data_IF_254848842179
#
_entry.id   IF_254848842179
#
_cell.length_a   1.000
_cell.length_b   1.000
_cell.length_c   1.000
_cell.angle_alpha   90.00
_cell.angle_beta   90.00
_cell.angle_gamma   90.00
#
_symmetry.space_group_name_H-M   'P 1'
#
loop_
_entity.id
_entity.type
_entity.pdbx_description
1 polymer ?
#
# COMPACT_ATOMS: atom_id res chain seq x y z
N UNK A 1 33.83 -15.96 -12.36
CA UNK A 1 33.50 -15.34 -11.17
C UNK A 1 33.99 -14.47 -10.52
N UNK A 2 33.89 -13.46 -9.51
CA UNK A 2 34.07 -12.56 -8.40
C UNK A 2 32.73 -12.68 -7.73
N UNK A 3 33.09 -12.08 -6.24
CA UNK A 3 31.89 -12.60 -5.56
C UNK A 3 30.89 -11.01 -5.73
N UNK A 4 31.60 -10.13 -5.94
CA UNK A 4 31.29 -9.20 -6.14
C UNK A 4 30.18 -9.16 -7.06
N UNK A 5 30.28 -10.10 -8.20
CA UNK A 5 28.82 -10.15 -9.34
C UNK A 5 27.80 -10.98 -8.80
N UNK A 6 28.22 -12.01 -8.09
CA UNK A 6 27.53 -12.71 -7.20
C UNK A 6 26.09 -11.74 -6.02
N UNK A 7 26.81 -10.96 -5.91
CA UNK A 7 26.45 -10.08 -4.72
C UNK A 7 25.05 -9.03 -5.81
N UNK A 8 25.79 -8.57 -6.19
CA UNK A 8 25.04 -8.00 -7.76
C UNK A 8 24.25 -8.25 -8.29
N UNK A 9 24.01 -9.73 -8.67
CA UNK A 9 22.94 -10.70 -8.81
C UNK A 9 21.78 -10.67 -8.47
N UNK A 10 22.44 -11.41 -6.75
CA UNK A 10 21.24 -11.40 -6.08
C UNK A 10 20.56 -9.86 -5.38
N UNK A 11 21.17 -9.05 -5.35
CA UNK A 11 20.85 -7.53 -4.94
C UNK A 11 20.22 -6.73 -6.27
N UNK A 12 20.00 -7.08 -7.55
CA UNK A 12 19.24 -6.63 -8.77
C UNK A 12 18.81 -7.46 -9.07
N UNK A 13 17.81 -8.95 -8.51
CA UNK A 13 16.95 -9.66 -8.76
C UNK A 13 15.77 -9.13 -8.67
N UNK A 14 14.86 -9.62 -9.63
CA UNK A 14 13.35 -8.85 -10.01
C UNK A 14 12.52 -9.99 -9.97
N UNK A 15 11.12 -9.78 -9.40
CA UNK A 15 10.41 -10.19 -9.62
C UNK A 15 9.36 -9.50 -10.86
N UNK A 16 9.10 -10.15 -11.98
CA UNK A 16 7.64 -9.75 -12.41
C UNK A 16 6.08 -9.58 -12.13
N UNK A 17 5.40 -8.62 -11.61
CA UNK A 17 3.98 -8.42 -10.92
C UNK A 17 3.16 -7.45 -11.81
N UNK A 18 1.95 -8.44 -11.37
CA UNK A 18 0.61 -7.66 -12.17
C UNK A 18 -0.05 -7.62 -10.69
N UNK A 19 -0.52 -6.48 -10.52
CA UNK A 19 -1.71 -6.06 -9.66
C UNK A 19 -2.99 -5.35 -10.11
N UNK A 20 -3.86 -6.43 -9.07
CA UNK A 20 -5.27 -6.06 -9.30
C UNK A 20 -5.91 -5.52 -8.60
N UNK A 21 -7.46 -4.80 -8.48
CA UNK A 21 -8.20 -4.40 -6.94
C UNK A 21 -9.15 -5.74 -7.12
N UNK A 22 -9.12 -6.03 -5.99
CA UNK A 22 -10.31 -7.29 -5.39
C UNK A 22 -11.37 -6.65 -6.06
N UNK A 23 -12.65 -7.25 -6.77
CA UNK A 23 -13.82 -7.12 -7.32
C UNK A 23 -15.08 -6.35 -6.14
N UNK A 24 -14.81 -7.52 -4.90
CA UNK A 24 -15.66 -6.73 -3.69
C UNK A 24 -15.13 -5.82 -3.13
N UNK A 25 -13.71 -4.71 -3.39
CA UNK A 25 -13.74 -3.77 -3.09
C UNK A 25 -13.87 -2.41 -4.22
N UNK A 26 -14.12 -2.63 -5.27
CA UNK A 26 -14.75 -2.02 -6.01
C UNK A 26 -16.06 -0.95 -6.36
N UNK A 27 -15.69 0.46 -6.33
CA UNK A 27 -17.11 1.09 -5.75
C UNK A 27 -18.32 1.21 -6.84
N UNK A 28 -17.49 0.13 -8.17
CA UNK A 28 -18.65 0.42 -9.50
C UNK A 28 -17.69 -0.73 -10.26
N UNK A 29 -18.95 -1.86 -10.62
CA UNK A 29 -18.14 -3.08 -11.29
C UNK A 29 -17.86 -2.47 -12.72
N UNK A 30 -18.83 -1.41 -13.12
CA UNK A 30 -18.91 -1.29 -14.72
C UNK A 30 -17.55 -0.33 -14.72
N UNK A 31 -16.31 -0.11 -13.31
CA UNK A 31 -15.45 0.92 -13.57
C UNK A 31 -13.89 0.63 -13.03
N UNK A 32 -13.88 -0.95 -13.38
CA UNK A 32 -12.73 -1.42 -12.97
C UNK A 32 -11.29 -0.74 -13.04
N UNK A 33 -10.00 -0.69 -12.39
CA UNK A 33 -8.65 0.43 -12.70
C UNK A 33 -8.09 -1.10 -13.33
N UNK A 34 -7.55 -0.63 -14.40
CA UNK A 34 -6.76 -1.56 -15.39
C UNK A 34 -5.49 -1.74 -14.18
N UNK A 35 -5.10 -3.03 -15.08
CA UNK A 35 -4.17 -3.26 -14.12
C UNK A 35 -2.12 -2.99 -14.30
N UNK A 36 -1.61 -3.18 -12.79
CA UNK A 36 -0.80 -2.51 -12.96
C UNK A 36 0.65 -3.54 -12.91
N UNK A 37 1.01 -3.24 -13.56
CA UNK A 37 2.40 -4.24 -13.82
C UNK A 37 3.84 -3.39 -13.50
N UNK A 38 4.41 -4.47 -12.73
CA UNK A 38 5.95 -3.69 -12.21
C UNK A 38 6.73 -4.41 -11.67
N UNK A 39 8.49 -4.51 -11.86
CA UNK A 39 9.11 -5.35 -11.36
C UNK A 39 9.78 -5.21 -9.81
N UNK A 40 8.93 -6.24 -8.91
CA UNK A 40 9.33 -5.86 -7.67
C UNK A 40 10.99 -6.33 -7.21
N UNK A 41 11.24 -5.88 -6.64
CA UNK A 41 13.09 -6.30 -5.74
C UNK A 41 12.72 -7.51 -5.38
N UNK A 42 13.48 -8.42 -5.35
CA UNK A 42 13.43 -9.57 -4.67
C UNK A 42 13.65 -9.39 -3.12
N UNK A 43 14.95 -8.88 -2.82
CA UNK A 43 15.19 -8.12 -1.60
C UNK A 43 14.56 -7.01 -0.96
N UNK A 44 13.33 -6.87 -1.35
CA UNK A 44 12.90 -5.69 -0.66
C UNK A 44 11.41 -6.11 -0.12
N UNK A 45 10.23 -5.71 0.38
CA UNK A 45 9.24 -5.65 1.14
C UNK A 45 8.00 -4.98 0.23
N UNK A 46 6.91 -5.66 0.21
CA UNK A 46 5.78 -5.22 0.16
C UNK A 46 5.38 -3.64 0.32
N UNK A 47 5.21 -3.51 1.35
CA UNK A 47 4.97 -2.37 1.37
C UNK A 47 5.35 -1.15 1.66
N UNK A 48 7.10 -1.24 1.15
CA UNK A 48 8.09 -0.17 0.55
C UNK A 48 7.63 0.04 -0.69
N UNK A 49 7.56 -1.24 -1.54
CA UNK A 49 7.20 -0.80 -2.94
C UNK A 49 6.01 -0.63 -3.95
N UNK A 50 4.73 -0.77 -2.81
CA UNK A 50 3.57 -0.65 -3.52
C UNK A 50 2.67 0.25 -2.91
N UNK A 51 3.31 1.25 -2.32
CA UNK A 51 2.81 2.68 -2.17
C UNK A 51 2.16 3.35 -3.31
N UNK A 52 2.72 3.30 -4.80
CA UNK A 52 1.71 3.95 -5.27
C UNK A 52 1.04 3.18 -6.19
N UNK A 53 0.96 1.40 -6.15
CA UNK A 53 0.07 0.79 -6.63
C UNK A 53 -1.36 1.29 -5.55
N UNK A 54 -0.95 1.22 -4.25
CA UNK A 54 -2.08 1.66 -3.21
C UNK A 54 -3.09 2.77 -3.70
N UNK A 55 -2.39 3.89 -3.88
CA UNK A 55 -2.36 5.66 -4.31
C UNK A 55 -3.31 5.41 -5.21
N UNK A 56 -2.72 4.41 -6.06
CA UNK A 56 -3.43 4.53 -7.66
C UNK A 56 -5.44 3.28 -7.68
N UNK A 57 -4.95 2.47 -6.82
CA UNK A 57 -6.57 2.02 -6.38
C UNK A 57 -7.43 2.48 -5.06
N UNK A 58 -6.85 3.06 -4.48
CA UNK A 58 -7.68 3.76 -3.66
C UNK A 58 -8.55 4.58 -4.18
N UNK A 59 -8.48 5.20 -5.23
CA UNK A 59 -9.30 6.26 -5.85
C UNK A 59 -10.78 5.76 -6.56
N UNK A 60 -10.44 3.93 -6.72
CA UNK A 60 -11.21 3.13 -7.47
C UNK A 60 -12.00 2.52 -5.86
N UNK A 61 -11.71 2.85 -4.63
CA UNK A 61 -12.28 1.67 -3.43
C UNK A 61 -13.69 2.68 -3.04
N UNK A 62 -14.24 2.30 -2.36
CA UNK A 62 -15.57 2.92 -1.58
C UNK A 62 -14.88 3.62 -0.43
N UNK A 63 -13.93 3.08 -0.07
CA UNK A 63 -13.27 4.26 0.88
C UNK A 63 -12.55 5.09 0.93
N UNK A 64 -12.29 5.22 -0.84
CA UNK A 64 -12.43 7.32 -1.01
C UNK A 64 -13.45 7.90 -1.40
N UNK A 65 -14.32 7.33 -1.17
CA UNK A 65 -15.59 8.54 -1.35
C UNK A 65 -16.09 9.00 0.15
N UNK A 66 -15.72 8.74 1.42
CA UNK A 66 -15.67 8.74 3.11
C UNK A 66 -14.77 9.86 3.25
N UNK A 67 -13.99 10.26 2.40
CA UNK A 67 -12.66 11.33 2.85
C UNK A 67 -13.59 12.45 2.43
N UNK A 68 -14.28 12.60 1.28
CA UNK A 68 -14.93 14.30 1.20
C UNK A 68 -16.28 14.95 1.46
N UNK A 69 -16.62 13.68 2.52
CA UNK A 69 -17.93 14.05 3.17
C UNK A 69 -17.63 14.60 4.40
N UNK A 70 -16.85 14.58 4.79
CA UNK A 70 -16.47 15.34 6.48
C UNK A 70 -15.31 16.49 6.38
N UNK A 71 -15.75 17.46 5.35
CA UNK A 71 -15.46 18.63 5.51
C UNK A 71 -16.26 19.72 5.11
N UNK A 72 -17.58 19.96 5.77
CA UNK A 72 -18.43 20.78 5.99
C UNK A 72 -19.72 20.69 6.85
N UNK A 73 -19.64 21.15 7.78
CA UNK A 73 -19.84 21.91 9.16
C UNK A 73 -19.19 23.04 9.90
N UNK A 74 -19.50 23.79 10.37
CA UNK A 74 -18.89 24.73 11.29
C UNK A 74 -18.13 24.84 12.16
N UNK A 75 -17.38 26.34 11.69
CA UNK A 75 -16.95 27.02 13.26
C UNK A 75 -17.43 27.63 14.37
N UNK A 76 -16.74 27.64 15.77
CA UNK A 76 -16.59 28.33 16.11
C UNK A 76 -15.93 28.50 17.82
N UNK A 77 -15.17 29.60 17.84
CA UNK A 77 -14.91 29.99 19.13
C UNK A 77 -14.11 29.01 20.47
N UNK A 78 -12.71 29.70 20.48
CA UNK A 78 -12.33 29.62 21.96
C UNK A 78 -10.93 29.86 21.90
N UNK A 79 -10.13 30.83 21.83
CA UNK A 79 -8.82 31.28 22.47
C UNK A 79 -8.71 31.42 23.26
N UNK A 80 -7.21 31.21 23.90
CA UNK A 80 -6.44 31.53 25.14
C UNK A 80 -5.47 30.91 25.52
N UNK A 81 -4.37 31.42 25.37
CA UNK A 81 -2.53 30.99 25.08
C UNK A 81 -2.38 31.22 26.91
N UNK A 82 -1.38 29.89 27.15
CA UNK A 82 -0.23 30.30 27.78
C UNK A 82 1.07 29.47 27.08
N UNK A 83 2.09 30.23 27.13
CA UNK A 83 3.43 29.95 26.86
C UNK A 83 4.03 29.15 28.02
N UNK A 84 4.88 27.80 27.22
CA UNK A 84 6.48 27.82 27.64
C UNK A 84 7.33 27.15 26.62
N UNK A 85 8.01 28.04 26.61
CA UNK A 85 9.04 27.85 25.81
C UNK A 85 10.33 26.94 25.59
N UNK A 86 10.83 26.06 24.84
CA UNK A 86 11.60 25.04 24.42
C UNK A 86 12.48 25.35 23.51
N UNK A 87 13.06 26.45 22.57
CA UNK A 87 14.07 26.09 21.76
C UNK A 87 15.03 25.49 21.44
N UNK A 88 15.31 24.36 21.07
CA UNK A 88 16.27 23.83 19.89
C UNK A 88 15.79 23.08 18.62
N UNK A 89 16.53 23.70 17.00
CA UNK A 89 15.84 22.80 16.39
C UNK A 89 16.70 21.19 16.40
N UNK A 90 16.02 20.36 15.75
CA UNK A 90 16.26 19.15 14.57
C UNK A 90 15.28 19.03 13.96
N UNK A 91 15.33 19.46 12.57
CA UNK A 91 13.85 19.56 11.74
C UNK A 91 13.88 18.09 11.31
N UNK A 92 12.95 17.21 12.51
CA UNK A 92 12.26 16.04 12.20
C UNK A 92 11.03 16.48 11.14
N UNK A 93 11.36 16.74 10.26
CA UNK A 93 9.88 16.95 8.92
C UNK A 93 8.41 16.85 9.31
N UNK A 94 7.43 17.15 10.02
CA UNK A 94 5.96 16.93 10.74
C UNK A 94 5.98 15.61 10.09
N UNK A 95 5.97 14.18 10.29
CA UNK A 95 5.20 13.45 9.54
C UNK A 95 3.77 13.83 9.66
N UNK A 96 3.48 14.68 9.23
CA UNK A 96 1.55 15.13 9.02
C UNK A 96 0.91 14.19 8.19
N UNK A 97 0.50 13.36 9.79
CA UNK A 97 -0.58 12.47 9.80
C UNK A 97 -1.18 12.12 8.25
N UNK A 98 -0.84 11.47 7.27
CA UNK A 98 -0.95 11.44 6.08
C UNK A 98 -2.25 10.61 6.33
N UNK A 99 -3.68 11.25 5.62
CA UNK A 99 -5.04 10.17 5.89
C UNK A 99 -5.27 8.86 4.96
N UNK A 100 -4.07 8.41 4.84
CA UNK A 100 -4.01 7.48 3.75
C UNK A 100 -3.92 6.18 4.39
N UNK A 101 -4.19 5.86 5.63
CA UNK A 101 -3.37 4.70 6.27
C UNK A 101 -5.32 3.89 5.93
N UNK A 102 -5.14 3.64 4.69
CA UNK A 102 -5.93 2.14 4.57
C UNK A 102 -5.69 1.66 5.22
N UNK A 103 -6.25 0.26 5.46
CA UNK A 103 -6.01 -0.52 6.04
C UNK A 103 -6.13 -1.76 4.79
N UNK A 104 -4.72 -2.18 4.18
CA UNK A 104 -4.86 -3.21 2.93
C UNK A 104 -3.81 -4.30 3.07
N UNK A 105 -4.65 -5.36 2.62
CA UNK A 105 -3.53 -6.60 2.33
C UNK A 105 -3.74 -6.95 0.95
N UNK A 106 -2.51 -7.66 0.78
CA UNK A 106 -2.44 -8.27 -0.86
C UNK A 106 -2.47 -9.95 -0.34
N UNK A 107 -3.22 -10.27 -1.97
CA UNK A 107 -3.63 -11.62 -1.81
C UNK A 107 -2.79 -12.45 -3.13
N UNK A 108 -2.66 -13.72 -2.88
CA UNK A 108 -2.37 -14.68 -4.12
C UNK A 108 -2.64 -15.81 -4.03
N UNK A 109 -3.51 -16.29 -5.36
CA UNK A 109 -4.47 -17.57 -5.47
C UNK A 109 -5.26 -18.11 -4.12
N UNK A 110 -5.86 -16.79 -3.88
CA UNK A 110 -7.13 -16.99 -2.35
C UNK A 110 -6.47 -17.23 -0.98
N UNK A 111 -5.13 -16.71 -1.12
CA UNK A 111 -4.54 -16.64 0.14
C UNK A 111 -3.89 -15.31 0.41
N UNK A 112 -3.64 -15.02 1.36
CA UNK A 112 -2.95 -13.77 2.33
C UNK A 112 -1.57 -14.22 2.37
N UNK A 113 -0.94 -12.86 1.66
CA UNK A 113 0.58 -12.93 1.21
C UNK A 113 1.13 -12.39 3.07
N UNK A 114 1.98 -13.28 3.29
CA UNK A 114 3.13 -12.51 4.11
C UNK A 114 3.96 -11.20 4.24
N UNK A 115 3.39 -10.37 3.91
CA UNK A 115 4.05 -9.30 3.94
C UNK A 115 5.61 -8.67 4.46
N UNK A 116 5.75 -9.53 5.88
CA UNK A 116 7.05 -9.01 6.68
C UNK A 116 7.85 -9.85 6.08
N UNK A 117 7.67 -10.85 4.66
CA UNK A 117 9.09 -11.92 4.18
C UNK A 117 9.72 -11.00 3.35
N UNK A 118 10.96 -10.83 2.52
CA UNK A 118 10.84 -9.90 1.01
C UNK A 118 10.09 -10.68 -0.12
N UNK A 119 10.25 -10.23 -1.19
CA UNK A 119 9.31 -10.64 -1.68
C UNK A 119 9.75 -11.62 -2.58
N UNK A 120 10.72 -11.83 -2.59
CA UNK A 120 11.70 -13.38 -3.70
C UNK A 120 11.49 -14.46 -2.29
N UNK A 121 11.95 -14.30 -1.46
CA UNK A 121 11.19 -15.33 -0.36
C UNK A 121 9.75 -15.58 -0.59
N UNK A 122 8.83 -15.00 -0.48
CA UNK A 122 7.26 -15.24 -0.60
C UNK A 122 7.10 -15.77 -1.87
N UNK A 123 7.48 -15.05 -2.95
CA UNK A 123 7.53 -15.44 -4.34
C UNK A 123 7.68 -16.96 -4.76
N UNK A 124 9.06 -17.28 -4.11
CA UNK A 124 9.52 -18.48 -4.30
C UNK A 124 9.03 -19.86 -3.70
N UNK A 125 8.08 -19.42 -2.29
CA UNK A 125 7.68 -20.47 -2.04
C UNK A 125 5.94 -20.44 -1.97
N UNK A 126 5.40 -19.60 -2.75
CA UNK A 126 4.02 -19.10 -2.68
C UNK A 126 3.56 -19.96 -4.59
N UNK A 127 4.69 -18.99 -5.24
CA UNK A 127 4.45 -18.85 -6.90
C UNK A 127 5.34 -19.67 -7.82
N UNK A 128 4.56 -20.57 -8.41
CA UNK A 128 4.99 -21.32 -9.71
C UNK A 128 5.89 -20.80 -10.39
N UNK A 129 7.00 -20.81 -10.69
CA UNK A 129 7.87 -19.58 -11.64
C UNK A 129 7.27 -19.93 -13.08
N UNK A 130 6.16 -21.06 -13.38
CA UNK A 130 5.87 -20.96 -14.87
C UNK A 130 5.02 -19.85 -14.86
N UNK A 131 4.34 -19.11 -14.41
CA UNK A 131 3.29 -18.30 -14.44
C UNK A 131 3.45 -17.23 -13.75
N UNK A 132 4.13 -16.34 -14.82
CA UNK A 132 4.53 -14.96 -14.74
C UNK A 132 3.61 -14.43 -15.72
N UNK A 133 3.67 -12.62 -15.43
CA UNK A 133 3.79 -12.44 -14.05
C UNK A 133 2.88 -12.51 -12.84
N UNK A 134 3.65 -12.38 -11.48
CA UNK A 134 2.61 -12.79 -10.55
C UNK A 134 1.57 -12.15 -9.58
N UNK A 135 0.05 -12.45 -10.33
CA UNK A 135 -0.91 -12.12 -10.22
C UNK A 135 -1.29 -11.90 -8.76
N UNK A 136 -1.36 -10.59 -8.29
CA UNK A 136 -1.21 -9.78 -7.14
C UNK A 136 -2.77 -9.29 -6.92
N UNK A 137 -3.26 -9.87 -5.92
CA UNK A 137 -4.84 -9.10 -5.51
C UNK A 137 -4.62 -8.34 -4.29
N UNK A 138 -5.10 -6.89 -4.66
CA UNK A 138 -4.77 -5.86 -3.63
C UNK A 138 -6.44 -5.81 -3.07
N UNK A 139 -6.21 -5.93 -1.60
CA UNK A 139 -8.28 -5.70 -0.99
C UNK A 139 -7.65 -4.44 -0.03
N UNK A 140 -8.70 -3.73 0.25
CA UNK A 140 -8.54 -2.72 1.15
C UNK A 140 -9.43 -3.59 2.21
N UNK A 141 -9.35 -3.00 3.35
CA UNK A 141 -10.16 -3.68 4.48
C UNK A 141 -11.09 -2.51 4.83
N UNK A 142 -12.26 -2.79 4.24
CA UNK A 142 -13.44 -2.29 4.66
C UNK A 142 -13.88 -1.40 6.56
N UNK A 143 -13.44 -0.41 6.13
CA UNK A 143 -13.35 0.43 7.74
C UNK A 143 -15.05 0.37 8.50
N UNK A 144 -15.40 -0.76 9.45
CA UNK A 144 -16.52 -1.34 9.24
C UNK A 144 -17.53 -0.20 9.60
N UNK A 145 -18.58 -0.89 8.73
CA UNK A 145 -20.54 -1.06 9.15
C UNK A 145 -20.66 -1.66 10.00
N UNK A 146 -20.20 -1.14 11.63
CA UNK A 146 -20.91 -1.54 12.29
C UNK A 146 -22.09 -0.67 12.86
N UNK A 147 -23.24 -1.21 12.09
CA UNK A 147 -24.33 -0.90 12.59
C UNK A 147 -24.69 -2.22 13.19
N UNK A 148 -24.90 -2.04 14.40
CA UNK A 148 -26.60 -2.51 15.35
C UNK A 148 -25.82 -2.28 16.73
#
# INVERSE_FOLDING_TARGET
>A
MTDSNILKRVWEGKVPACFTLALEDLAHEDHAPPPIYMFLPRVSYFPLVTEKVIRQFSQFSECALKTASKDMTSETRGKLEHEMQYAQSDQIDTFKQHPLVHEFWLEYAHQPLKWHYPIGLVFDMCANTMDIPWKITVHFSVCGRYTS
#
